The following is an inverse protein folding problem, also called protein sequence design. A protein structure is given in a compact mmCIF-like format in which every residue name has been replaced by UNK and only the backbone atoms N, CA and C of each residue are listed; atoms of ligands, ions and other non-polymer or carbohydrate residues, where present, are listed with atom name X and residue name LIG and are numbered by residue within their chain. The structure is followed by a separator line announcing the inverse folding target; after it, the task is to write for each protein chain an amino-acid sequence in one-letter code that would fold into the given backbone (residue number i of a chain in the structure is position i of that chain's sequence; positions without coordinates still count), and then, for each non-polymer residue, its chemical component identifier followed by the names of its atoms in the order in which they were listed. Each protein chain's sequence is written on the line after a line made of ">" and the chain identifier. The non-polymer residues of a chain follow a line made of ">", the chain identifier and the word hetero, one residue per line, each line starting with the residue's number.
data_IF_853933166546
#
_entry.id   IF_853933166546
#
_cell.length_a   1.000
_cell.length_b   1.000
_cell.length_c   1.000
_cell.angle_alpha   90.00
_cell.angle_beta   90.00
_cell.angle_gamma   90.00
#
_symmetry.space_group_name_H-M   'P 1'
#
loop_
_entity.id
_entity.type
_entity.pdbx_description
1 polymer ?
#
# COMPACT_ATOMS: atom_id res chain seq x y z
N UNK A 1 -31.53 -10.67 60.73
CA UNK A 1 -30.57 -11.25 59.77
C UNK A 1 -30.77 -10.19 58.40
N UNK A 2 -29.64 -9.39 58.06
CA UNK A 2 -29.56 -8.56 56.82
C UNK A 2 -28.61 -9.45 56.23
N UNK A 3 -28.49 -9.78 55.26
CA UNK A 3 -27.83 -9.98 54.42
C UNK A 3 -27.05 -9.50 53.79
N UNK A 4 -25.89 -9.34 53.77
CA UNK A 4 -24.55 -8.63 52.96
C UNK A 4 -24.12 -8.97 52.19
N UNK A 5 -24.89 -8.19 50.88
CA UNK A 5 -24.36 -8.33 49.29
C UNK A 5 -23.04 -8.05 49.43
N UNK A 6 -22.31 -9.23 49.22
CA UNK A 6 -20.49 -8.36 48.33
C UNK A 6 -20.78 -8.34 47.24
N UNK A 7 -20.13 -6.89 47.02
CA UNK A 7 -19.94 -6.25 45.68
C UNK A 7 -19.02 -7.09 45.55
N UNK A 8 -19.40 -7.94 43.97
CA UNK A 8 -18.23 -8.56 42.74
C UNK A 8 -17.71 -7.65 42.60
N UNK A 9 -16.24 -7.43 42.44
CA UNK A 9 -15.31 -6.55 42.46
C UNK A 9 -14.85 -6.78 40.87
N UNK A 10 -15.44 -5.83 40.44
CA UNK A 10 -15.11 -5.03 39.00
C UNK A 10 -13.86 -5.54 38.50
N UNK A 11 -12.93 -5.08 39.40
CA UNK A 11 -11.23 -5.40 38.56
C UNK A 11 -11.08 -7.27 38.67
N UNK A 12 -11.82 -8.04 38.67
CA UNK A 12 -11.51 -9.21 38.83
C UNK A 12 -11.52 -9.84 37.45
N UNK A 13 -13.46 -9.06 37.48
CA UNK A 13 -13.73 -9.63 36.18
C UNK A 13 -13.19 -8.94 34.47
N UNK A 14 -12.76 -8.38 34.89
CA UNK A 14 -11.35 -7.33 33.80
C UNK A 14 -10.56 -7.87 33.71
N UNK A 15 -9.93 -8.63 34.35
CA UNK A 15 -8.32 -9.29 34.48
C UNK A 15 -9.00 -10.79 33.86
N UNK A 16 -9.98 -11.31 33.91
CA UNK A 16 -10.27 -12.47 33.44
C UNK A 16 -10.69 -12.41 31.68
N UNK A 17 -11.72 -11.20 31.35
CA UNK A 17 -11.83 -10.36 30.07
C UNK A 17 -10.28 -10.40 29.26
N UNK A 18 -9.64 -9.83 30.02
CA UNK A 18 -8.10 -9.20 29.35
C UNK A 18 -7.65 -10.76 28.75
N UNK A 19 -7.46 -11.54 29.90
CA UNK A 19 -6.82 -12.92 29.48
C UNK A 19 -7.84 -13.79 28.80
N UNK A 20 -8.66 -13.73 28.27
CA UNK A 20 -9.48 -14.38 27.40
C UNK A 20 -9.45 -13.49 26.18
N UNK A 21 -8.80 -12.39 26.11
CA UNK A 21 -8.98 -11.48 24.51
C UNK A 21 -7.10 -11.71 24.03
N UNK A 22 -6.27 -11.51 25.36
CA UNK A 22 -5.09 -12.43 25.19
C UNK A 22 -5.45 -13.86 24.44
N UNK A 23 -5.33 -14.73 24.99
CA UNK A 23 -5.68 -16.13 24.39
C UNK A 23 -6.11 -15.60 22.96
N UNK A 24 -7.26 -15.33 22.67
CA UNK A 24 -8.17 -15.40 21.22
C UNK A 24 -6.64 -14.64 20.41
N UNK A 25 -6.46 -13.49 20.35
CA UNK A 25 -5.34 -13.16 19.66
C UNK A 25 -4.63 -14.07 19.97
N UNK A 26 -3.55 -14.47 20.36
CA UNK A 26 -2.46 -15.59 20.42
C UNK A 26 -3.15 -17.03 19.30
N UNK A 27 -4.09 -17.61 19.81
CA UNK A 27 -4.66 -18.89 18.71
C UNK A 27 -5.06 -18.14 17.15
N UNK A 28 -5.44 -16.64 17.32
CA UNK A 28 -5.64 -15.89 15.98
C UNK A 28 -4.10 -16.05 15.11
N UNK A 29 -2.97 -15.42 15.72
CA UNK A 29 -1.26 -15.48 15.08
C UNK A 29 -0.81 -16.87 15.48
N UNK A 30 -1.40 -17.69 15.63
CA UNK A 30 -0.61 -19.00 15.10
C UNK A 30 -1.89 -19.85 14.28
N UNK A 31 -2.86 -19.49 14.09
CA UNK A 31 -3.47 -20.07 12.68
C UNK A 31 -3.54 -18.77 11.59
N UNK A 32 -2.98 -17.96 12.01
CA UNK A 32 -2.82 -16.67 10.68
C UNK A 32 -1.45 -15.96 10.10
N UNK A 33 -0.66 -16.21 11.34
CA UNK A 33 0.74 -15.42 11.37
C UNK A 33 0.60 -14.61 11.67
N UNK A 34 1.88 -14.56 12.78
CA UNK A 34 2.15 -13.08 13.56
C UNK A 34 1.26 -11.64 13.19
N UNK A 35 0.95 -11.28 13.76
CA UNK A 35 0.21 -9.67 13.13
C UNK A 35 -1.36 -9.71 12.78
N UNK A 36 -1.37 -11.15 12.48
CA UNK A 36 -2.96 -11.14 12.09
C UNK A 36 -4.05 -10.31 12.45
N UNK A 37 -4.38 -10.39 14.15
CA UNK A 37 -5.10 -9.59 14.73
C UNK A 37 -4.27 -8.31 15.84
N UNK A 38 -3.81 -7.63 15.52
CA UNK A 38 -3.21 -6.95 16.53
C UNK A 38 -4.62 -5.18 16.78
N UNK A 39 -4.07 -4.30 18.51
CA UNK A 39 -4.59 -3.43 18.73
C UNK A 39 -4.02 -2.30 17.85
N UNK A 40 -5.24 -1.79 16.97
CA UNK A 40 -4.83 -0.39 16.07
C UNK A 40 -4.02 0.57 16.64
N UNK A 41 -4.07 0.63 17.53
CA UNK A 41 -3.25 1.81 18.33
C UNK A 41 -1.78 1.21 19.40
N UNK A 42 -1.70 0.01 18.59
CA UNK A 42 -0.13 -0.42 18.97
C UNK A 42 0.57 -0.27 17.31
N UNK A 43 0.07 -0.19 16.87
CA UNK A 43 1.30 0.22 15.62
C UNK A 43 2.26 1.44 15.80
N UNK A 44 3.14 0.86 15.95
CA UNK A 44 4.43 1.80 15.58
C UNK A 44 3.70 2.35 14.15
N UNK A 45 3.80 3.58 13.99
CA UNK A 45 3.78 4.35 12.94
C UNK A 45 4.33 3.51 11.77
N UNK A 46 3.72 2.23 10.79
CA UNK A 46 3.72 1.96 9.75
C UNK A 46 4.52 3.10 8.88
N UNK A 47 5.79 2.56 9.00
CA UNK A 47 6.82 3.76 7.60
C UNK A 47 5.77 3.46 6.62
N UNK A 48 5.02 3.94 6.01
CA UNK A 48 4.30 3.22 4.41
C UNK A 48 5.55 4.38 3.64
N UNK A 49 6.90 2.99 2.92
CA UNK A 49 7.67 3.63 2.27
C UNK A 49 7.26 3.89 1.14
N UNK A 50 7.35 4.78 0.77
CA UNK A 50 6.66 5.67 -0.89
C UNK A 50 7.62 5.93 -1.91
N UNK A 51 7.31 5.80 -3.25
CA UNK A 51 7.98 6.45 -4.35
C UNK A 51 7.69 7.72 -4.94
N UNK A 52 8.80 8.80 -5.02
CA UNK A 52 7.91 9.71 -5.18
C UNK A 52 7.66 9.95 -6.96
N UNK A 53 7.07 10.84 -7.04
CA UNK A 53 5.77 11.20 -7.99
C UNK A 53 6.82 11.72 -9.22
N UNK A 54 7.88 12.41 -9.28
CA UNK A 54 8.21 13.21 -9.97
C UNK A 54 8.26 14.63 -9.70
N UNK A 55 7.06 14.87 -9.14
CA UNK A 55 6.79 16.35 -8.72
C UNK A 55 6.76 16.65 -7.20
N UNK A 56 7.53 17.67 -6.44
CA UNK A 56 8.07 17.94 -5.22
C UNK A 56 6.06 18.80 -4.96
N UNK A 57 5.49 19.18 -5.47
CA UNK A 57 4.64 19.74 -5.17
C UNK A 57 3.15 18.79 -4.71
N UNK A 58 3.32 17.50 -5.48
CA UNK A 58 2.79 16.23 -5.36
C UNK A 58 3.15 15.64 -4.19
N UNK A 59 4.39 15.21 -3.93
CA UNK A 59 4.71 13.84 -2.85
C UNK A 59 4.39 15.11 -1.55
N UNK A 60 4.33 16.15 -1.41
CA UNK A 60 4.48 16.96 -0.05
C UNK A 60 2.35 16.81 -0.04
N UNK A 61 1.58 16.99 -1.15
CA UNK A 61 0.19 16.97 -1.43
C UNK A 61 -0.25 15.61 -0.69
N UNK A 62 0.39 14.75 -0.98
CA UNK A 62 -0.25 13.32 -0.76
C UNK A 62 0.39 12.72 0.81
N UNK A 63 1.13 14.15 1.52
CA UNK A 63 1.63 13.48 2.92
C UNK A 63 2.79 12.79 3.45
N UNK A 64 2.92 11.27 2.62
CA UNK A 64 3.47 10.59 2.85
C UNK A 64 4.81 10.41 2.18
N UNK A 65 5.22 11.87 0.96
CA UNK A 65 6.42 12.19 0.28
C UNK A 65 5.91 11.13 -0.43
N UNK A 66 5.18 10.69 -1.90
CA UNK A 66 5.05 9.96 -2.81
C UNK A 66 3.61 8.82 -2.97
N UNK A 67 3.77 8.07 -3.33
CA UNK A 67 2.69 7.28 -3.95
C UNK A 67 3.79 5.94 -2.63
N UNK A 68 2.04 4.94 -2.10
CA UNK A 68 2.87 4.56 -1.27
C UNK A 68 3.12 3.22 -1.76
N UNK A 69 4.06 2.45 -1.28
CA UNK A 69 4.43 0.94 -1.60
C UNK A 69 3.60 -0.54 -1.30
N UNK A 70 3.54 -1.31 -1.98
CA UNK A 70 2.34 -2.34 -1.95
C UNK A 70 0.96 -1.81 -1.66
N UNK A 71 0.43 -0.75 -2.63
CA UNK A 71 -1.03 -0.04 -2.72
C UNK A 71 -1.24 0.21 -4.40
N UNK A 72 -3.11 -0.04 -4.53
CA UNK A 72 -3.15 0.18 -5.57
C UNK A 72 -3.53 1.77 -5.37
N UNK A 73 -2.99 2.35 -6.86
CA UNK A 73 -3.01 3.81 -6.94
C UNK A 73 -3.36 3.96 -8.21
N UNK A 74 -5.20 4.97 -8.10
CA UNK A 74 -5.65 5.32 -9.36
C UNK A 74 -5.19 6.84 -10.06
N UNK A 75 -4.99 7.20 -10.59
CA UNK A 75 -5.18 8.56 -11.73
C UNK A 75 -5.60 8.25 -12.84
N UNK A 76 -6.92 9.21 -12.77
CA UNK A 76 -7.89 9.49 -13.63
C UNK A 76 -7.83 10.79 -13.93
N UNK A 77 -8.77 11.27 -15.01
CA UNK A 77 -9.11 12.48 -15.87
C UNK A 77 -8.67 12.38 -17.38
N UNK A 78 -9.35 13.89 -17.94
CA UNK A 78 -9.54 13.82 -18.97
C UNK A 78 -8.40 13.47 -19.96
N UNK A 79 -8.63 13.49 -21.55
CA UNK A 79 -7.74 12.87 -22.47
C UNK A 79 -6.20 14.05 -22.60
N UNK A 80 -5.49 13.90 -23.08
CA UNK A 80 -4.36 14.54 -22.50
C UNK A 80 -4.27 15.75 -20.95
N UNK A 81 -4.59 14.92 -20.47
CA UNK A 81 -4.25 15.32 -18.73
C UNK A 81 -2.97 15.46 -18.04
N UNK A 82 -2.33 14.75 -19.15
CA UNK A 82 -0.87 14.16 -18.07
C UNK A 82 -0.92 12.73 -17.40
N UNK A 83 -1.72 11.97 -17.63
CA UNK A 83 -1.91 10.55 -16.82
C UNK A 83 -0.96 9.68 -17.03
N UNK A 84 -0.36 9.00 -17.89
CA UNK A 84 0.98 8.54 -18.75
C UNK A 84 1.77 9.25 -18.21
N UNK A 85 1.88 10.83 -18.28
CA UNK A 85 3.23 11.51 -18.13
C UNK A 85 3.48 10.98 -17.01
N UNK A 86 2.72 11.16 -15.78
CA UNK A 86 2.63 11.04 -14.94
C UNK A 86 3.33 9.83 -13.99
N UNK A 87 2.42 8.90 -14.34
CA UNK A 87 3.10 7.12 -14.34
C UNK A 87 4.35 7.06 -14.72
N UNK A 88 4.73 7.78 -16.15
CA UNK A 88 6.29 7.41 -16.58
C UNK A 88 7.16 8.09 -15.58
N UNK A 89 6.93 9.36 -15.37
CA UNK A 89 7.59 9.50 -13.54
C UNK A 89 7.62 9.20 -12.66
N UNK A 90 6.76 8.57 -12.66
CA UNK A 90 6.78 7.68 -10.99
C UNK A 90 7.41 6.26 -11.11
N UNK A 91 7.43 5.59 -12.62
CA UNK A 91 8.58 4.47 -12.83
C UNK A 91 9.91 5.05 -12.91
N UNK A 92 9.93 6.06 -13.65
CA UNK A 92 11.81 6.66 -13.62
C UNK A 92 12.19 7.00 -11.51
N UNK A 93 11.31 7.79 -11.13
CA UNK A 93 11.52 7.68 -9.67
C UNK A 93 11.14 6.37 -9.11
N UNK A 94 11.27 5.25 -9.42
CA UNK A 94 11.23 3.87 -9.11
C UNK A 94 12.49 3.10 -9.26
N UNK A 95 12.98 3.83 -10.64
CA UNK A 95 14.11 2.97 -11.44
C UNK A 95 15.39 3.60 -10.76
N UNK A 96 15.22 4.65 -10.47
CA UNK A 96 16.23 5.83 -9.97
C UNK A 96 16.38 5.47 -8.54
N UNK A 97 15.69 4.88 -7.59
CA UNK A 97 15.46 4.36 -6.09
C UNK A 97 16.09 2.76 -6.63
N UNK A 98 16.53 2.47 -7.54
CA UNK A 98 17.00 1.16 -7.47
C UNK A 98 15.97 -0.54 -7.79
N UNK A 99 14.64 0.56 -8.00
CA UNK A 99 13.66 -0.60 -7.97
C UNK A 99 13.72 -1.24 -9.73
N UNK A 100 12.54 -2.23 -9.79
CA UNK A 100 12.65 -2.62 -11.21
C UNK A 100 11.32 -2.38 -11.60
N UNK A 101 10.87 -1.96 -12.68
CA UNK A 101 9.28 -1.61 -13.18
C UNK A 101 8.98 -2.29 -14.54
N UNK A 102 7.39 -2.11 -14.39
CA UNK A 102 6.72 -2.91 -15.40
C UNK A 102 6.03 -2.10 -16.13
N UNK A 103 5.54 -2.02 -17.21
CA UNK A 103 4.23 -1.61 -17.63
C UNK A 103 3.90 -2.38 -18.72
N UNK A 104 2.59 -2.00 -18.40
CA UNK A 104 1.30 -2.91 -19.15
C UNK A 104 0.52 -1.80 -20.27
N UNK A 105 0.85 -1.77 -21.26
CA UNK A 105 0.60 -1.11 -21.94
C UNK A 105 -0.67 -1.68 -22.87
N UNK A 106 -1.49 -1.64 -22.18
CA UNK A 106 -3.26 -1.82 -22.50
C UNK A 106 -4.01 -1.09 -24.09
N UNK A 107 -3.01 0.46 -24.19
CA UNK A 107 -3.34 1.28 -24.78
C UNK A 107 -2.87 1.23 -26.12
N UNK A 108 -1.62 0.40 -26.20
CA UNK A 108 -0.69 0.08 -27.39
C UNK A 108 -0.16 1.68 -27.70
N UNK A 109 -0.05 2.63 -27.24
CA UNK A 109 0.33 3.81 -27.06
C UNK A 109 1.43 4.30 -26.40
N UNK A 110 2.07 3.35 -25.76
CA UNK A 110 3.05 3.86 -25.39
C UNK A 110 4.68 3.98 -26.29
N UNK A 111 5.22 5.76 -26.40
CA UNK A 111 6.25 5.84 -26.96
C UNK A 111 7.36 5.61 -26.18
N UNK A 112 8.63 4.89 -26.47
CA UNK A 112 9.81 4.61 -25.59
C UNK A 112 10.41 6.14 -26.35
N UNK A 113 10.87 6.35 -26.97
CA UNK A 113 11.17 7.99 -26.76
C UNK A 113 11.01 8.89 -26.57
N UNK A 114 9.74 8.79 -26.32
CA UNK A 114 9.19 10.04 -25.13
C UNK A 114 9.53 9.49 -23.63
N UNK A 115 9.33 7.94 -23.40
CA UNK A 115 9.25 7.34 -21.96
C UNK A 115 10.85 8.00 -21.49
N UNK A 116 11.88 7.32 -22.43
CA UNK A 116 13.39 7.91 -22.24
C UNK A 116 13.54 9.07 -21.95
N UNK A 117 13.03 10.21 -22.35
CA UNK A 117 12.91 11.88 -22.26
C UNK A 117 12.78 11.97 -20.66
N UNK A 118 11.95 11.42 -19.83
CA UNK A 118 11.16 11.64 -18.98
C UNK A 118 12.25 10.78 -17.82
N UNK A 119 12.89 10.21 -18.54
CA UNK A 119 14.59 9.58 -17.15
C UNK A 119 13.52 8.18 -17.12
N UNK A 120 12.82 7.54 -18.26
CA UNK A 120 12.38 6.01 -17.63
C UNK A 120 13.53 5.50 -18.47
N UNK A 121 14.58 4.53 -17.70
CA UNK A 121 15.45 3.09 -18.03
C UNK A 121 14.82 2.36 -18.91
N UNK A 122 14.77 2.20 -20.45
CA UNK A 122 13.97 1.82 -21.57
C UNK A 122 14.64 0.32 -21.44
N UNK A 123 15.48 0.21 -21.56
CA UNK A 123 16.44 -0.72 -21.86
C UNK A 123 16.14 -1.80 -20.18
N UNK A 124 15.87 -1.71 -19.29
CA UNK A 124 15.40 -2.74 -18.39
C UNK A 124 14.06 -1.99 -17.75
N UNK A 125 13.30 -1.95 -18.66
CA UNK A 125 11.83 -1.43 -18.44
C UNK A 125 10.90 -2.47 -19.13
N UNK A 126 10.62 -3.46 -18.16
CA UNK A 126 9.76 -4.85 -18.60
C UNK A 126 8.22 -4.04 -19.53
N UNK A 127 7.71 -4.53 -20.73
CA UNK A 127 6.23 -3.97 -21.21
C UNK A 127 5.83 -5.22 -21.34
N UNK A 128 4.38 -4.93 -21.29
CA UNK A 128 3.77 -5.73 -21.83
C UNK A 128 2.70 -5.21 -22.52
N UNK A 129 1.80 -5.81 -23.89
CA UNK A 129 1.24 -5.77 -24.39
C UNK A 129 -0.20 -6.67 -24.55
N UNK A 130 -1.03 -6.89 -23.76
CA UNK A 130 -2.03 -7.81 -23.62
C UNK A 130 -2.96 -7.38 -24.53
N UNK A 131 -3.66 -8.96 -25.27
CA UNK A 131 -4.98 -8.91 -26.22
C UNK A 131 -6.28 -8.42 -25.28
N UNK A 132 -6.21 -8.66 -24.00
CA UNK A 132 -7.73 -8.42 -23.23
C UNK A 132 -7.31 -8.23 -21.88
N UNK A 133 -7.94 -7.27 -20.78
CA UNK A 133 -8.18 -6.89 -19.88
C UNK A 133 -7.78 -7.60 -18.59
N UNK A 134 -8.30 -9.15 -18.74
CA UNK A 134 -8.22 -10.35 -17.96
C UNK A 134 -6.40 -10.85 -18.01
N UNK A 135 -5.85 -10.95 -19.07
CA UNK A 135 -4.45 -11.26 -19.70
C UNK A 135 -3.85 -9.49 -18.66
N UNK A 136 -3.93 -8.62 -18.96
CA UNK A 136 -3.25 -7.44 -17.71
C UNK A 136 -3.44 -7.84 -16.56
N UNK A 137 -4.28 -8.33 -16.29
CA UNK A 137 -4.80 -8.84 -14.88
C UNK A 137 -3.75 -9.91 -14.60
N UNK A 138 -3.63 -11.02 -15.11
CA UNK A 138 -2.76 -11.96 -14.47
C UNK A 138 -1.34 -11.82 -15.12
N UNK A 139 -0.88 -11.06 -16.13
CA UNK A 139 0.59 -10.30 -16.20
C UNK A 139 1.08 -9.83 -14.52
#
# INVERSE_FOLDING_TARGET
>A
MAASLKLVKDKEVDLDRQKALDAALAQIDRAFGKGSAMKLGQKETMNIESISTGSLGLDIALGVGGLPKGRVIEIYGPESSGKTTLALHCLAEAQKGGGTAAFVDAEHALDPVYARKLGVDIDELIVSQPDTGEQALEI
#
